data_IF_247992638190
#
_entry.id   IF_247992638190
#
_cell.length_a   1.000
_cell.length_b   1.000
_cell.length_c   1.000
_cell.angle_alpha   90.00
_cell.angle_beta   90.00
_cell.angle_gamma   90.00
#
_symmetry.space_group_name_H-M   'P 1'
#
loop_
_entity.id
_entity.type
_entity.pdbx_description
1 polymer ?
#
# COMPACT_ATOMS: atom_id res chain seq x y z
N UNK A 1 -16.97 -2.70 10.48
CA UNK A 1 -15.36 -2.81 10.46
C UNK A 1 -15.17 -1.63 10.28
N UNK A 2 -14.02 -0.92 10.86
CA UNK A 2 -13.66 -0.03 10.60
C UNK A 2 -12.56 0.49 9.42
N UNK A 3 -12.09 1.35 9.21
CA UNK A 3 -11.67 2.18 7.57
C UNK A 3 -10.20 2.13 8.02
N UNK A 4 -9.67 1.96 9.46
CA UNK A 4 -8.67 1.89 9.93
C UNK A 4 -8.26 0.47 9.97
N UNK A 5 -9.13 -0.71 10.48
CA UNK A 5 -8.92 -1.99 9.81
C UNK A 5 -8.78 -2.53 8.73
N UNK A 6 -9.26 -1.46 7.62
CA UNK A 6 -9.45 -1.71 6.15
C UNK A 6 -8.40 -1.70 5.29
N UNK A 7 -7.65 0.03 6.33
CA UNK A 7 -6.31 0.53 5.76
C UNK A 7 -5.00 -0.54 6.49
N UNK A 8 -5.23 -1.09 7.65
CA UNK A 8 -4.13 -2.41 8.24
C UNK A 8 -4.35 -3.48 6.96
N UNK A 9 -5.51 -3.72 6.51
CA UNK A 9 -5.93 -5.17 5.23
C UNK A 9 -4.71 -4.76 3.96
N UNK A 10 -5.31 -3.80 3.81
CA UNK A 10 -4.68 -2.65 2.41
C UNK A 10 -3.04 -2.91 2.70
N UNK A 11 -2.42 -2.18 3.57
CA UNK A 11 -1.02 -2.11 4.06
C UNK A 11 -0.59 -3.89 4.23
N UNK A 12 -0.76 -4.32 4.75
CA UNK A 12 -0.76 -6.09 5.02
C UNK A 12 -0.77 -6.81 3.57
N UNK A 13 -1.98 -6.42 2.42
CA UNK A 13 -1.80 -7.15 1.65
C UNK A 13 -0.67 -6.43 0.41
N UNK A 14 -0.10 -5.07 0.53
CA UNK A 14 0.90 -4.59 -0.39
C UNK A 14 1.83 -5.07 -0.03
N UNK A 15 2.61 -5.11 1.55
CA UNK A 15 3.81 -5.88 1.59
C UNK A 15 4.01 -7.29 1.42
N UNK A 16 2.79 -8.16 1.91
CA UNK A 16 3.03 -9.27 0.98
C UNK A 16 3.23 -9.54 -0.75
N UNK A 17 2.65 -8.09 -1.30
CA UNK A 17 3.09 -8.56 -2.67
C UNK A 17 3.85 -8.28 -3.18
N UNK A 18 4.20 -7.40 -2.41
CA UNK A 18 5.91 -6.84 -3.02
C UNK A 18 7.24 -7.93 -2.25
N UNK A 19 7.27 -8.46 -1.16
CA UNK A 19 7.86 -9.23 -1.19
C UNK A 19 7.74 -10.68 -1.36
N UNK A 20 6.54 -11.02 -2.26
CA UNK A 20 6.23 -12.36 -3.07
C UNK A 20 7.15 -11.86 -4.89
N UNK A 21 6.99 -10.43 -5.16
CA UNK A 21 7.38 -10.69 -6.57
C UNK A 21 9.11 -10.05 -6.19
N UNK A 22 9.41 -10.22 -5.39
CA UNK A 22 10.78 -10.04 -5.12
C UNK A 22 11.44 -11.21 -4.49
N UNK A 23 10.83 -12.03 -4.30
CA UNK A 23 10.94 -13.80 -4.55
C UNK A 23 10.95 -14.44 -5.53
N UNK A 24 9.45 -14.23 -6.53
CA UNK A 24 9.84 -14.50 -7.89
C UNK A 24 10.85 -13.81 -8.72
N UNK A 25 11.80 -12.90 -8.54
CA UNK A 25 12.67 -11.92 -9.48
C UNK A 25 13.78 -13.04 -9.15
N UNK A 26 14.37 -13.48 -7.70
CA UNK A 26 15.05 -14.15 -7.58
C UNK A 26 15.12 -15.44 -7.64
N UNK A 27 13.69 -16.80 -8.06
CA UNK A 27 13.75 -17.53 -7.90
C UNK A 27 13.72 -18.12 -9.67
N UNK A 28 13.07 -16.85 -10.41
CA UNK A 28 12.85 -17.29 -11.83
C UNK A 28 14.07 -16.76 -12.40
N UNK A 29 15.15 -17.72 -12.59
CA UNK A 29 16.31 -17.49 -13.57
C UNK A 29 16.25 -17.68 -14.62
N UNK A 30 16.34 -16.21 -15.14
CA UNK A 30 15.99 -15.73 -16.38
C UNK A 30 16.56 -16.79 -17.70
N UNK A 31 16.05 -18.08 -18.22
CA UNK A 31 15.91 -18.82 -19.25
C UNK A 31 15.63 -18.25 -20.67
N UNK A 32 16.43 -18.28 -21.85
CA UNK A 32 16.24 -17.09 -22.99
C UNK A 32 14.39 -17.50 -23.01
N UNK A 33 14.03 -18.37 -23.27
CA UNK A 33 12.62 -18.57 -24.12
C UNK A 33 11.57 -18.31 -23.26
N UNK A 34 11.45 -18.23 -21.73
CA UNK A 34 10.58 -18.16 -20.99
C UNK A 34 10.05 -16.23 -20.81
N UNK A 35 10.92 -15.84 -20.99
CA UNK A 35 10.92 -14.51 -20.57
C UNK A 35 9.85 -13.40 -20.97
N UNK A 36 8.61 -13.66 -21.98
CA UNK A 36 7.46 -12.77 -22.04
C UNK A 36 6.60 -13.45 -20.97
N UNK A 37 5.99 -14.23 -20.88
CA UNK A 37 5.16 -14.96 -19.74
C UNK A 37 5.78 -14.38 -18.20
N UNK A 38 6.78 -14.16 -17.80
CA UNK A 38 7.17 -13.83 -16.59
C UNK A 38 7.18 -12.22 -16.70
N UNK A 39 7.57 -11.87 -17.97
CA UNK A 39 7.86 -10.31 -17.45
C UNK A 39 6.61 -9.70 -17.26
N UNK A 40 5.41 -10.61 -18.36
CA UNK A 40 4.12 -9.71 -18.29
C UNK A 40 3.11 -10.37 -17.04
N UNK A 41 3.73 -11.55 -16.30
CA UNK A 41 2.85 -11.40 -14.43
C UNK A 41 3.84 -10.43 -13.61
N UNK A 42 5.01 -10.22 -13.47
CA UNK A 42 5.75 -9.26 -12.99
C UNK A 42 5.12 -7.70 -13.71
N UNK A 43 4.82 -7.20 -14.93
CA UNK A 43 3.89 -6.19 -15.06
C UNK A 43 2.78 -6.10 -14.28
N UNK A 44 1.75 -7.45 -14.35
CA UNK A 44 0.32 -7.31 -14.08
C UNK A 44 0.41 -6.88 -12.42
N UNK A 45 1.66 -7.82 -11.67
CA UNK A 45 1.76 -7.54 -9.71
C UNK A 45 2.14 -6.13 -9.84
N UNK A 46 2.63 -5.70 -10.85
CA UNK A 46 2.99 -4.16 -10.04
C UNK A 46 1.55 -3.38 -10.91
N UNK A 47 1.08 -3.48 -11.58
CA UNK A 47 -0.15 -2.67 -11.38
C UNK A 47 -0.91 -2.83 -10.40
N UNK A 48 -1.33 -4.37 -9.83
CA UNK A 48 -2.13 -4.47 -8.86
C UNK A 48 -1.83 -3.77 -7.69
N UNK A 49 -0.16 -4.00 -7.18
CA UNK A 49 0.17 -3.13 -6.04
C UNK A 49 0.12 -1.41 -6.44
N UNK A 50 0.38 -0.70 -7.51
CA UNK A 50 -0.40 0.52 -8.08
C UNK A 50 -1.96 0.78 -7.40
N UNK A 51 -2.89 0.04 -8.42
CA UNK A 51 -3.93 0.10 -7.50
C UNK A 51 -4.51 -0.09 -6.51
N UNK A 52 -3.92 -0.55 -5.50
CA UNK A 52 -4.15 -0.97 -3.99
C UNK A 52 -3.42 0.11 -3.47
N UNK A 53 -2.12 0.54 -3.78
CA UNK A 53 -1.64 2.17 -3.38
C UNK A 53 -2.55 3.33 -3.71
N UNK A 54 -3.23 3.50 -4.93
CA UNK A 54 -4.46 4.64 -4.81
C UNK A 54 -5.68 4.12 -4.49
N UNK A 55 -5.98 3.07 -4.03
CA UNK A 55 -7.25 2.38 -2.83
C UNK A 55 -7.00 2.73 -1.99
N UNK A 56 -5.85 2.85 -1.13
CA UNK A 56 -5.21 3.58 0.05
C UNK A 56 -5.17 5.07 0.02
N UNK A 57 -4.83 5.53 -0.56
CA UNK A 57 -5.00 7.08 -0.61
C UNK A 57 -6.28 7.65 -1.24
N UNK A 58 -7.51 7.15 -1.44
CA UNK A 58 -8.98 7.32 -1.29
C UNK A 58 -9.25 7.20 -0.28
N UNK A 59 -8.61 6.11 0.49
CA UNK A 59 -9.17 5.59 1.85
C UNK A 59 -9.00 6.35 2.99
N UNK A 60 -7.54 6.89 2.89
CA UNK A 60 -6.89 7.83 3.87
C UNK A 60 -7.43 9.46 3.67
N UNK A 61 -8.10 9.92 4.74
CA UNK A 61 -9.20 11.22 4.40
C UNK A 61 -7.85 12.00 4.88
N UNK A 62 -7.09 13.03 3.65
CA UNK A 62 -7.06 14.14 3.57
C UNK A 62 -7.02 15.00 4.63
N UNK A 63 -6.77 15.30 5.98
CA UNK A 63 -7.08 16.36 6.25
C UNK A 63 -7.62 17.59 6.10
N UNK A 64 -8.34 18.04 5.82
CA UNK A 64 -8.36 19.74 5.70
C UNK A 64 -8.42 20.55 6.53
N UNK A 65 -8.31 19.79 7.87
CA UNK A 65 -8.82 21.05 9.03
C UNK A 65 -7.34 21.80 9.06
N UNK A 66 -7.49 22.66 9.88
CA UNK A 66 -6.59 23.36 10.31
C UNK A 66 -5.51 22.85 11.31
N UNK A 67 -4.10 23.26 11.29
CA UNK A 67 -2.91 22.50 12.18
C UNK A 67 -3.24 22.88 13.10
N UNK A 68 -4.11 23.75 14.25
CA UNK A 68 -4.62 23.86 15.07
C UNK A 68 -5.54 22.53 16.13
N UNK A 69 -5.96 21.92 14.77
CA UNK A 69 -7.06 20.74 15.37
C UNK A 69 -6.30 18.97 14.92
N UNK A 70 -4.81 19.42 14.76
CA UNK A 70 -3.51 18.12 14.91
C UNK A 70 -2.85 18.13 16.04
N UNK A 71 -2.81 17.33 16.96
CA UNK A 71 -1.92 16.73 17.74
C UNK A 71 -1.14 15.65 17.15
N UNK A 72 -0.14 15.56 18.79
CA UNK A 72 0.41 14.17 18.61
C UNK A 72 0.25 13.69 19.84
N UNK A 73 -0.10 12.41 19.32
CA UNK A 73 -0.74 11.18 20.06
C UNK A 73 0.38 10.42 19.76
N UNK A 74 1.41 9.64 20.86
CA UNK A 74 1.94 8.26 20.62
C UNK A 74 3.22 8.69 19.49
N UNK A 75 3.55 10.06 19.18
CA UNK A 75 4.28 10.47 18.15
C UNK A 75 3.97 10.05 16.69
N UNK A 76 2.84 10.05 16.56
CA UNK A 76 2.02 10.03 15.44
C UNK A 76 1.46 11.20 15.49
N UNK A 77 1.32 11.92 14.24
CA UNK A 77 0.02 13.19 14.08
C UNK A 77 -1.12 12.48 13.55
N UNK A 78 -2.09 13.59 14.62
CA UNK A 78 -3.62 12.76 14.54
C UNK A 78 -4.17 14.17 14.80
N UNK A 79 -5.29 13.93 13.67
CA UNK A 79 -6.31 15.15 13.52
C UNK A 79 -7.46 15.24 14.85
N UNK A 80 -7.78 15.85 15.72
CA UNK A 80 -8.81 15.96 16.68
C UNK A 80 -9.80 15.43 15.96
N UNK A 81 -10.61 16.13 15.01
CA UNK A 81 -11.42 16.51 14.08
C UNK A 81 -11.84 15.45 12.94
N UNK A 82 -11.05 14.85 12.59
CA UNK A 82 -11.30 13.33 11.66
C UNK A 82 -11.02 12.42 12.40
N UNK A 83 -11.07 12.37 13.45
CA UNK A 83 -10.84 11.12 14.65
C UNK A 83 -9.80 10.28 14.09
N UNK A 84 -8.65 10.71 13.14
CA UNK A 84 -7.79 9.75 12.75
C UNK A 84 -6.27 10.41 12.85
N UNK A 85 -5.46 9.14 12.71
CA UNK A 85 -3.83 9.52 12.86
C UNK A 85 -4.01 10.05 10.98
N UNK A 86 -3.15 10.97 11.15
CA UNK A 86 -2.28 11.69 9.67
C UNK A 86 -1.01 11.08 9.13
#
# INVERSE_FOLDING_TARGET
MTIQKAIKILDWWIIQKKQAMVQLQKEWVFFDDSHNVEKTLLEIDKIIIANLETIKKELIPICKHPENMRDIVNGKLYCMNCNFDL
#
